data_IF_609130402929
#
_entry.id   IF_609130402929
#
_cell.length_a   1.000
_cell.length_b   1.000
_cell.length_c   1.000
_cell.angle_alpha   90.00
_cell.angle_beta   90.00
_cell.angle_gamma   90.00
#
_symmetry.space_group_name_H-M   'P 1'
#
loop_
_entity.id
_entity.type
_entity.pdbx_description
1 polymer ?
#
# COMPACT_ATOMS: atom_id res chain seq x y z
N UNK A 1 2.29 -6.25 -10.27
CA UNK A 1 1.23 -5.78 -9.32
C UNK A 1 0.17 -5.17 -10.37
N UNK A 2 -0.83 -5.62 -9.97
CA UNK A 2 -2.55 -4.74 -10.74
C UNK A 2 -2.48 -3.71 -9.78
N UNK A 3 -2.80 -2.70 -11.02
CA UNK A 3 -3.03 -1.46 -10.68
C UNK A 3 -4.89 -1.20 -10.22
N UNK A 4 -5.06 -0.56 -9.33
CA UNK A 4 -6.70 -0.53 -8.63
C UNK A 4 -7.04 0.95 -9.26
N UNK A 5 -8.30 1.46 -10.02
CA UNK A 5 -9.09 2.67 -10.26
C UNK A 5 -9.92 2.99 -9.22
N UNK A 6 -9.72 4.10 -8.37
CA UNK A 6 -10.92 4.60 -7.65
C UNK A 6 -10.90 6.07 -7.53
N UNK A 7 -12.29 6.42 -7.45
CA UNK A 7 -12.46 7.84 -8.09
C UNK A 7 -11.76 8.74 -8.87
N UNK A 8 -10.64 8.32 -9.79
CA UNK A 8 -9.85 9.00 -10.41
C UNK A 8 -8.68 8.77 -10.35
N UNK A 9 -8.31 8.49 -8.98
CA UNK A 9 -6.99 8.18 -8.97
C UNK A 9 -6.45 6.38 -9.07
N UNK A 10 -5.01 6.51 -9.58
CA UNK A 10 -4.31 4.44 -9.57
C UNK A 10 -3.70 4.35 -8.48
N UNK A 11 -4.07 3.27 -7.77
CA UNK A 11 -3.95 3.15 -6.74
C UNK A 11 -3.05 1.45 -6.60
N UNK A 12 -2.19 1.55 -5.95
CA UNK A 12 -1.20 0.69 -6.43
C UNK A 12 -0.14 -0.20 -5.28
N UNK A 13 -1.18 -1.09 -4.48
CA UNK A 13 -0.47 -2.06 -3.84
C UNK A 13 0.76 -1.98 -3.00
N UNK A 14 1.88 -1.82 -2.65
CA UNK A 14 2.86 -2.37 -2.12
C UNK A 14 3.31 -3.19 -1.44
N UNK A 15 3.48 -4.70 -1.54
CA UNK A 15 3.31 -5.86 -0.31
C UNK A 15 4.97 -6.44 -0.60
N UNK A 16 5.63 -6.70 0.53
CA UNK A 16 7.00 -6.81 1.01
C UNK A 16 6.61 -7.86 2.14
N UNK A 17 7.63 -9.43 2.11
CA UNK A 17 7.80 -9.67 3.20
C UNK A 17 8.13 -8.71 4.55
N UNK A 18 7.72 -9.33 5.69
CA UNK A 18 8.10 -8.35 6.90
C UNK A 18 9.94 -8.76 7.09
N UNK A 19 10.62 -7.89 7.36
CA UNK A 19 12.19 -8.39 7.55
C UNK A 19 12.37 -7.40 9.28
N UNK A 20 12.28 -8.31 10.34
CA UNK A 20 13.18 -8.11 11.21
C UNK A 20 14.18 -7.76 11.39
N UNK A 21 14.94 -6.97 11.52
CA UNK A 21 16.35 -6.41 10.95
C UNK A 21 16.45 -6.93 12.30
N UNK A 22 17.63 -8.52 12.22
CA UNK A 22 18.68 -8.54 12.70
C UNK A 22 18.61 -9.57 13.86
N UNK A 23 18.05 -10.92 13.81
CA UNK A 23 18.18 -11.65 14.86
C UNK A 23 17.81 -12.79 14.69
N UNK A 24 18.21 -13.66 14.01
CA UNK A 24 18.53 -15.29 14.02
C UNK A 24 18.92 -15.39 12.57
N UNK A 25 20.46 -15.88 12.71
CA UNK A 25 20.70 -16.45 11.34
C UNK A 25 20.21 -18.36 11.35
N UNK A 26 20.04 -18.01 9.63
CA UNK A 26 20.06 -19.71 9.54
C UNK A 26 18.19 -20.37 9.83
N UNK A 27 17.43 -20.04 8.64
CA UNK A 27 16.53 -21.11 8.09
C UNK A 27 15.69 -19.72 6.87
N UNK A 28 16.19 -20.14 5.75
CA UNK A 28 15.53 -19.76 5.03
C UNK A 28 14.80 -21.00 4.28
N UNK A 29 13.56 -21.22 5.16
CA UNK A 29 12.44 -22.72 4.61
C UNK A 29 11.07 -21.85 4.50
N UNK A 30 10.97 -21.68 2.68
CA UNK A 30 10.06 -21.70 2.04
C UNK A 30 8.48 -21.23 2.88
N UNK A 31 8.12 -20.52 3.94
CA UNK A 31 7.25 -19.88 5.03
C UNK A 31 7.39 -18.67 5.39
N UNK A 32 6.51 -17.97 4.94
CA UNK A 32 7.31 -16.15 5.22
C UNK A 32 6.47 -16.48 6.92
N UNK A 33 7.12 -16.85 7.80
CA UNK A 33 6.35 -17.03 9.23
C UNK A 33 6.41 -15.66 9.91
N UNK A 34 6.86 -14.48 9.27
CA UNK A 34 7.20 -13.05 9.79
C UNK A 34 5.66 -12.77 9.43
N UNK A 35 5.24 -13.02 8.00
CA UNK A 35 4.41 -12.38 8.17
C UNK A 35 4.55 -11.09 6.81
N UNK A 36 3.47 -10.64 6.54
CA UNK A 36 3.79 -9.38 5.51
C UNK A 36 3.73 -8.25 5.69
N UNK A 37 4.41 -6.80 5.35
CA UNK A 37 4.25 -5.24 5.59
C UNK A 37 3.70 -5.00 4.25
N UNK A 38 3.28 -3.59 4.34
CA UNK A 38 2.29 -2.92 2.77
C UNK A 38 2.31 -1.62 3.26
N UNK A 39 2.88 -0.98 2.00
CA UNK A 39 2.30 0.21 1.58
C UNK A 39 1.59 -0.11 0.81
N UNK A 40 1.17 1.17 0.16
CA UNK A 40 0.30 2.07 -1.21
C UNK A 40 0.66 3.27 -1.85
N UNK A 41 0.89 3.06 -2.94
CA UNK A 41 1.02 4.39 -3.69
C UNK A 41 -0.02 4.66 -4.35
N UNK A 42 -0.58 6.15 -3.93
CA UNK A 42 -1.82 6.58 -4.61
C UNK A 42 -1.65 7.75 -5.98
N UNK A 43 -1.66 8.02 -7.30
CA UNK A 43 -1.75 8.57 -8.09
C UNK A 43 -2.86 9.06 -8.86
N UNK A 44 -2.53 10.08 -8.74
CA UNK A 44 -3.73 11.30 -9.92
C UNK A 44 -3.25 11.54 -11.13
N UNK A 45 -3.60 11.22 -12.03
CA UNK A 45 -3.31 11.33 -13.60
C UNK A 45 -4.26 12.85 -14.09
N UNK A 46 -4.35 14.00 -14.56
CA UNK A 46 -5.39 14.53 -15.19
C UNK A 46 -5.26 14.36 -16.63
N UNK A 47 -6.05 14.75 -17.67
CA UNK A 47 -6.76 14.60 -18.75
C UNK A 47 -5.47 14.60 -19.95
N UNK A 48 -4.46 15.17 -19.27
CA UNK A 48 -3.10 15.43 -20.39
C UNK A 48 -2.00 14.31 -19.93
N UNK A 49 -2.03 13.42 -19.40
CA UNK A 49 -1.00 12.13 -19.25
C UNK A 49 0.47 12.38 -18.44
N UNK A 50 0.34 13.74 -17.88
CA UNK A 50 1.41 14.16 -16.84
C UNK A 50 1.45 13.40 -15.56
N UNK A 51 1.36 12.87 -14.72
CA UNK A 51 1.18 12.33 -13.27
C UNK A 51 0.86 14.06 -12.67
N UNK A 52 -0.13 13.97 -12.02
CA UNK A 52 -0.23 15.21 -11.40
C UNK A 52 0.59 15.24 -10.57
N UNK A 53 0.35 14.20 -9.56
CA UNK A 53 0.85 13.91 -7.71
C UNK A 53 0.72 12.91 -7.84
N UNK A 54 1.58 12.52 -6.93
CA UNK A 54 1.82 10.29 -6.10
C UNK A 54 2.34 10.87 -5.17
N UNK A 55 1.43 9.81 -4.04
CA UNK A 55 2.09 9.80 -3.21
C UNK A 55 2.50 8.27 -2.33
N UNK A 56 2.89 8.09 -1.07
CA UNK A 56 3.40 6.52 -1.27
C UNK A 56 3.07 6.51 0.74
N UNK A 57 1.88 5.57 0.96
CA UNK A 57 1.75 5.73 2.51
C UNK A 57 2.36 4.22 2.73
N UNK A 58 2.85 4.06 4.07
CA UNK A 58 3.19 3.12 4.62
C UNK A 58 1.71 2.55 5.95
N UNK A 59 1.27 1.24 5.93
CA UNK A 59 0.34 0.77 6.74
C UNK A 59 1.19 0.29 7.91
N UNK A 60 1.17 1.00 9.42
CA UNK A 60 1.09 0.54 10.17
C UNK A 60 0.74 -0.29 11.18
N UNK A 61 0.33 -1.45 10.69
CA UNK A 61 -0.16 -2.84 11.10
C UNK A 61 0.94 -3.34 12.66
N UNK A 62 0.67 -3.88 13.47
CA UNK A 62 1.18 -4.83 14.48
C UNK A 62 0.34 -5.28 15.07
N UNK A 63 0.18 -7.07 14.61
CA UNK A 63 1.50 -7.92 14.28
C UNK A 63 1.06 -7.66 12.64
N UNK A 64 2.27 -7.87 11.87
CA UNK A 64 2.35 -8.00 10.31
C UNK A 64 0.88 -8.39 9.63
N UNK A 65 0.63 -8.36 8.28
CA UNK A 65 -0.25 -9.35 7.69
C UNK A 65 0.03 -10.89 7.60
N UNK A 66 -0.84 -11.80 7.75
CA UNK A 66 -0.31 -13.03 7.65
C UNK A 66 -0.81 -13.69 6.12
N UNK A 67 -0.89 -12.57 5.55
CA UNK A 67 -0.66 -13.23 3.59
C UNK A 67 -0.69 -11.81 2.67
N UNK A 68 -0.34 -12.23 1.68
CA UNK A 68 -0.13 -11.16 0.29
C UNK A 68 -1.59 -10.88 0.01
N UNK A 69 -2.22 -11.92 0.37
CA UNK A 69 -4.19 -11.36 -0.07
C UNK A 69 -4.47 -10.78 1.16
N UNK A 70 -4.34 -10.84 2.73
CA UNK A 70 -4.48 -9.63 3.47
C UNK A 70 -4.06 -8.42 3.28
N UNK A 71 -2.76 -8.20 3.41
CA UNK A 71 -1.84 -7.31 3.31
C UNK A 71 -2.74 -6.28 1.65
N UNK A 72 -2.68 -7.00 0.92
CA UNK A 72 -3.42 -6.10 -0.40
C UNK A 72 -4.78 -5.38 -0.06
N UNK A 73 -6.05 -6.46 0.55
CA UNK A 73 -7.01 -5.91 0.51
C UNK A 73 -6.93 -4.87 1.89
N UNK A 74 -5.93 -4.61 2.58
CA UNK A 74 -5.46 -3.91 3.45
C UNK A 74 -4.99 -2.48 2.82
N UNK A 75 -4.18 -2.88 1.65
CA UNK A 75 -3.84 -1.55 1.07
C UNK A 75 -4.99 -0.81 0.20
N UNK A 76 -5.89 -1.55 -0.46
CA UNK A 76 -6.90 -1.06 -1.06
C UNK A 76 -7.49 0.00 -0.30
N UNK A 77 -8.24 -0.70 1.28
CA UNK A 77 -9.11 0.02 2.03
C UNK A 77 -8.73 0.96 2.69
N UNK A 78 -7.75 1.34 3.06
CA UNK A 78 -6.62 2.19 3.91
C UNK A 78 -6.75 3.38 2.24
N UNK A 79 -6.35 3.20 1.16
CA UNK A 79 -6.10 4.03 -0.26
C UNK A 79 -7.65 4.69 -0.56
N UNK A 80 -9.04 3.62 -0.70
CA UNK A 80 -9.68 4.41 -0.45
C UNK A 80 -10.76 5.22 0.38
N UNK A 81 -10.61 4.66 1.93
CA UNK A 81 -10.74 5.62 3.12
C UNK A 81 -9.93 7.04 2.88
N UNK A 82 -8.82 7.25 2.55
CA UNK A 82 -8.30 8.13 2.47
C UNK A 82 -8.62 9.11 1.16
N UNK A 83 -9.08 8.55 0.34
CA UNK A 83 -9.40 9.31 -0.91
C UNK A 83 -10.67 9.49 -0.26
N UNK A 84 -11.71 8.82 0.13
CA UNK A 84 -12.85 9.30 0.82
C UNK A 84 -13.34 10.38 1.80
N UNK A 85 -12.25 10.08 2.62
CA UNK A 85 -11.96 11.21 4.37
C UNK A 85 -11.62 12.63 3.61
N UNK A 86 -11.22 12.83 2.42
CA UNK A 86 -10.44 14.02 1.52
C UNK A 86 -11.69 14.47 0.58
N UNK A 87 -12.53 13.53 0.60
CA UNK A 87 -13.41 14.02 -0.78
C UNK A 87 -12.63 13.90 -2.28
N UNK A 88 -11.75 13.57 -2.70
CA UNK A 88 -11.13 13.32 -3.64
C UNK A 88 -9.67 13.61 -3.57
N UNK A 89 -9.55 15.17 -3.74
CA UNK A 89 -8.45 16.00 -4.30
C UNK A 89 -7.98 16.77 -2.94
N UNK A 90 -9.21 16.72 -2.03
CA UNK A 90 -8.73 17.59 -0.77
C UNK A 90 -7.60 17.89 -0.04
N UNK A 91 -7.09 16.92 0.66
CA UNK A 91 -5.86 16.66 1.42
C UNK A 91 -4.55 16.73 -0.04
N UNK A 92 -4.24 17.11 -0.98
CA UNK A 92 -3.45 17.19 -1.64
C UNK A 92 -2.76 18.51 -2.07
N UNK A 93 -3.41 19.93 -1.22
CA UNK A 93 -3.36 21.52 -1.53
C UNK A 93 -2.43 21.77 -0.04
N UNK A 94 -2.31 21.15 0.53
CA UNK A 94 -1.79 21.73 1.49
C UNK A 94 0.10 21.61 1.74
#
# INVERSE_FOLDING_TARGET
MSMHLYRGFEIYPLIYPHSRAQESAGRYNGYNDQGFDAAVKICLREADTALTFSDTFKLSETPPFPSTGAARRASLRYAEDLIDRHDGRNWMQS
#
